data_IF_480507922377
#
_entry.id   IF_480507922377
#
_cell.length_a   1.000
_cell.length_b   1.000
_cell.length_c   1.000
_cell.angle_alpha   90.00
_cell.angle_beta   90.00
_cell.angle_gamma   90.00
#
_symmetry.space_group_name_H-M   'P 1'
#
loop_
_entity.id
_entity.type
_entity.pdbx_description
1 polymer ?
#
# COMPACT_ATOMS: atom_id res chain seq x y z
N UNK A 1 15.50 16.30 -22.73
CA UNK A 1 15.36 16.94 -22.09
C UNK A 1 16.58 17.05 -20.85
N UNK A 2 16.98 18.30 -20.83
CA UNK A 2 18.14 18.28 -19.48
C UNK A 2 17.53 19.00 -17.82
N UNK A 3 17.96 18.28 -17.45
CA UNK A 3 17.98 18.84 -16.05
C UNK A 3 19.16 19.87 -15.48
N UNK A 4 18.60 21.15 -15.30
CA UNK A 4 19.44 22.25 -14.92
C UNK A 4 19.44 22.32 -13.43
N UNK A 5 20.74 22.71 -13.23
CA UNK A 5 21.17 23.00 -11.76
C UNK A 5 20.71 24.15 -10.74
N UNK A 6 19.69 24.09 -10.02
CA UNK A 6 19.36 25.59 -9.59
C UNK A 6 20.35 25.47 -8.05
N UNK A 7 21.12 24.61 -7.57
CA UNK A 7 21.30 24.87 -6.75
C UNK A 7 22.19 23.85 -5.79
N UNK A 8 23.42 24.31 -5.63
CA UNK A 8 24.53 22.95 -4.98
C UNK A 8 25.12 23.74 -3.54
N UNK A 9 24.59 22.80 -3.01
CA UNK A 9 25.56 23.28 -1.61
C UNK A 9 25.57 21.93 -0.81
N UNK A 10 27.13 22.80 -0.11
CA UNK A 10 27.81 21.44 0.55
C UNK A 10 27.65 21.74 2.09
N UNK A 11 27.05 20.74 3.06
CA UNK A 11 27.06 20.64 4.44
C UNK A 11 27.86 19.95 5.06
N UNK A 12 28.19 20.18 6.72
CA UNK A 12 28.77 19.18 7.17
C UNK A 12 28.19 17.93 7.33
N UNK A 13 29.02 17.12 7.70
CA UNK A 13 28.29 15.57 7.66
C UNK A 13 27.86 15.70 9.31
N UNK A 14 26.71 14.61 9.56
CA UNK A 14 26.59 14.42 11.19
C UNK A 14 27.81 13.75 11.55
N UNK A 15 28.53 13.42 11.80
CA UNK A 15 29.43 13.14 12.27
C UNK A 15 30.79 13.93 12.17
N UNK A 16 30.87 15.09 11.91
CA UNK A 16 31.32 16.01 11.66
C UNK A 16 33.12 16.12 11.13
N UNK A 17 33.32 14.89 10.62
CA UNK A 17 34.52 14.21 10.01
C UNK A 17 34.56 14.17 7.92
N UNK A 18 33.38 14.87 7.71
CA UNK A 18 33.15 15.07 6.25
C UNK A 18 32.22 15.95 5.88
N UNK A 19 31.89 15.88 5.00
CA UNK A 19 30.40 17.03 4.41
C UNK A 19 29.60 15.69 3.15
N UNK A 20 28.32 16.73 3.41
CA UNK A 20 27.50 16.02 2.18
C UNK A 20 27.17 17.03 1.33
N UNK A 21 26.84 16.87 -0.03
CA UNK A 21 26.19 17.60 -1.28
C UNK A 21 25.19 17.56 -1.35
N UNK A 22 24.24 18.37 -0.98
CA UNK A 22 22.82 19.05 -1.59
C UNK A 22 22.86 19.82 -2.90
N UNK A 23 21.66 18.68 -3.93
CA UNK A 23 21.69 19.18 -5.26
C UNK A 23 20.30 19.05 -5.46
N UNK A 24 20.14 20.64 -5.85
CA UNK A 24 18.65 20.73 -6.44
C UNK A 24 18.76 21.06 -8.48
N UNK A 25 17.74 20.41 -8.98
CA UNK A 25 17.54 20.45 -10.17
C UNK A 25 16.50 21.09 -10.61
N UNK A 26 16.26 21.65 -11.70
CA UNK A 26 15.06 21.49 -11.84
C UNK A 26 14.78 21.08 -13.69
N UNK A 27 13.86 21.15 -14.54
CA UNK A 27 13.59 20.73 -15.47
C UNK A 27 13.00 21.91 -16.31
N UNK A 28 12.91 21.82 -17.99
CA UNK A 28 11.87 23.00 -18.87
C UNK A 28 10.32 22.65 -18.51
N UNK A 29 9.65 21.72 -17.47
CA UNK A 29 8.27 21.92 -17.11
C UNK A 29 8.01 22.62 -15.84
N UNK A 30 9.18 23.11 -15.09
CA UNK A 30 9.67 23.37 -13.84
C UNK A 30 9.16 22.23 -13.07
N UNK A 31 9.57 21.23 -13.12
CA UNK A 31 9.93 19.69 -12.16
C UNK A 31 10.82 20.06 -11.16
N UNK A 32 10.89 19.71 -10.20
CA UNK A 32 12.07 19.43 -9.05
C UNK A 32 12.62 18.39 -8.83
N UNK A 33 13.74 17.92 -8.66
CA UNK A 33 14.06 17.10 -8.05
C UNK A 33 15.59 17.28 -7.14
N UNK A 34 15.86 16.98 -5.94
CA UNK A 34 17.12 16.76 -4.95
C UNK A 34 17.51 15.44 -4.95
N UNK A 35 18.56 15.74 -5.13
CA UNK A 35 19.45 14.47 -4.86
C UNK A 35 20.80 14.77 -3.68
N UNK A 36 21.31 14.21 -3.19
CA UNK A 36 21.94 14.19 -1.84
C UNK A 36 23.44 13.24 -2.74
N UNK A 37 24.23 13.69 -1.66
CA UNK A 37 25.93 12.98 -2.36
C UNK A 37 26.33 13.02 -1.10
N UNK A 38 26.65 11.90 -0.38
CA UNK A 38 27.59 11.73 1.11
C UNK A 38 29.64 11.52 0.81
N UNK A 39 30.05 12.60 0.82
CA UNK A 39 31.50 12.36 0.67
C UNK A 39 32.24 12.15 1.66
N UNK A 40 31.20 11.77 3.10
CA UNK A 40 32.14 11.22 4.23
C UNK A 40 32.52 10.08 4.12
N UNK A 41 34.15 9.61 4.24
CA UNK A 41 34.36 8.14 4.17
C UNK A 41 33.68 7.76 5.30
N UNK A 42 33.62 7.83 6.42
CA UNK A 42 32.81 6.73 7.62
C UNK A 42 31.40 6.50 7.78
N UNK A 43 30.76 7.67 6.99
CA UNK A 43 29.51 7.76 7.23
C UNK A 43 28.93 7.20 6.06
N UNK A 44 29.54 7.33 4.59
CA UNK A 44 29.22 6.40 3.15
C UNK A 44 29.43 5.06 3.52
N UNK A 45 29.81 4.21 4.59
CA UNK A 45 30.04 2.79 4.79
C UNK A 45 28.19 2.64 5.35
N UNK A 46 27.83 3.72 6.35
CA UNK A 46 27.06 3.33 7.52
C UNK A 46 25.45 3.96 7.11
N UNK A 47 25.57 4.85 6.24
CA UNK A 47 24.08 5.60 6.28
C UNK A 47 23.88 6.01 4.71
N UNK A 48 22.65 6.57 4.19
CA UNK A 48 21.86 7.28 2.68
C UNK A 48 21.52 7.75 3.64
N UNK A 49 21.25 9.01 2.58
CA UNK A 49 20.60 10.29 2.77
C UNK A 49 18.99 9.93 1.92
N UNK A 50 17.82 10.14 2.61
CA UNK A 50 17.04 9.78 1.73
C UNK A 50 15.99 11.22 1.01
N UNK A 51 15.36 11.10 0.62
CA UNK A 51 14.71 12.83 -0.59
C UNK A 51 14.25 13.66 0.52
N UNK A 52 14.37 13.33 1.55
CA UNK A 52 13.92 14.90 2.98
C UNK A 52 14.94 14.90 3.52
N UNK A 53 16.22 14.83 3.16
CA UNK A 53 17.53 14.60 3.37
C UNK A 53 17.98 14.20 4.96
N UNK A 54 17.57 13.12 5.86
CA UNK A 54 17.86 12.35 6.59
C UNK A 54 18.43 11.17 6.55
N UNK A 55 19.77 11.19 7.10
CA UNK A 55 20.70 10.21 7.09
C UNK A 55 19.82 8.74 7.99
N UNK A 56 19.35 7.58 7.18
CA UNK A 56 18.93 6.50 7.68
C UNK A 56 20.34 5.53 7.14
N UNK A 57 20.67 4.67 8.50
CA UNK A 57 21.22 3.55 8.61
C UNK A 57 21.27 2.33 7.57
N UNK A 58 21.98 1.75 6.76
CA UNK A 58 22.07 1.37 6.06
C UNK A 58 21.66 -0.25 6.31
N UNK A 59 22.30 -0.49 7.56
CA UNK A 59 21.36 -1.75 8.66
C UNK A 59 20.28 -2.00 8.63
N UNK A 60 19.66 -0.48 9.43
CA UNK A 60 18.27 -0.42 8.84
C UNK A 60 17.26 -0.41 7.83
N UNK A 61 18.42 -0.37 6.67
CA UNK A 61 17.30 -0.25 5.51
C UNK A 61 17.78 -1.53 4.89
N UNK A 62 18.28 -2.40 4.95
CA UNK A 62 18.66 -3.81 5.18
C UNK A 62 17.14 -4.37 5.52
N UNK A 63 17.41 -4.11 6.91
CA UNK A 63 16.79 -5.40 7.29
C UNK A 63 14.83 -4.54 7.36
N UNK A 64 14.67 -3.89 7.30
CA UNK A 64 13.12 -2.85 6.66
C UNK A 64 13.38 -3.75 5.18
N UNK A 65 13.54 -3.44 4.31
CA UNK A 65 13.78 -4.10 2.85
C UNK A 65 13.51 -5.76 2.96
N UNK A 66 14.20 -6.15 3.48
CA UNK A 66 13.93 -7.67 3.97
C UNK A 66 12.72 -8.05 3.82
N UNK A 67 12.61 -7.74 5.57
CA UNK A 67 10.92 -7.81 5.88
C UNK A 67 10.43 -7.21 5.50
N UNK A 68 9.69 -6.17 4.75
CA UNK A 68 8.97 -5.79 3.73
C UNK A 68 8.36 -6.62 3.02
N UNK A 69 9.67 -6.90 1.54
CA UNK A 69 9.93 -8.04 0.61
C UNK A 69 9.09 -9.62 1.46
N UNK A 70 9.40 -9.95 2.55
CA UNK A 70 8.53 -11.17 2.72
C UNK A 70 6.91 -10.92 3.40
N UNK A 71 6.63 -9.46 3.98
CA UNK A 71 5.27 -9.44 3.99
C UNK A 71 4.43 -9.00 2.81
N UNK A 72 4.91 -8.23 1.75
CA UNK A 72 4.75 -8.26 0.91
C UNK A 72 4.15 -9.75 0.25
N UNK A 73 5.16 -10.17 0.10
CA UNK A 73 4.64 -11.86 -0.42
C UNK A 73 3.77 -12.10 0.10
N UNK A 74 3.31 -12.57 1.17
CA UNK A 74 2.53 -12.99 2.04
C UNK A 74 0.89 -12.34 2.01
N UNK A 75 1.24 -10.67 1.92
CA UNK A 75 0.11 -10.56 1.52
C UNK A 75 -0.52 -10.56 0.35
N UNK A 76 0.54 -10.32 -0.73
CA UNK A 76 -0.22 -11.09 -1.98
C UNK A 76 -0.48 -12.06 -2.10
N UNK A 77 -0.06 -13.64 -1.47
CA UNK A 77 -0.84 -14.60 -1.68
C UNK A 77 -2.35 -14.62 -0.84
N UNK A 78 -1.90 -14.03 0.51
CA UNK A 78 -3.94 -13.95 1.27
C UNK A 78 -4.45 -12.85 0.27
N UNK A 79 -4.47 -11.61 -0.41
CA UNK A 79 -4.80 -11.23 -1.58
C UNK A 79 -5.24 -11.93 -2.92
N UNK A 80 -4.76 -12.86 -3.78
CA UNK A 80 -5.02 -13.41 -4.36
C UNK A 80 -5.98 -14.97 -4.02
N UNK A 81 -5.33 -15.15 -2.96
CA UNK A 81 -6.56 -16.52 -2.25
C UNK A 81 -8.05 -16.03 -2.09
N UNK A 82 -8.20 -15.13 -1.11
CA UNK A 82 -8.82 -14.42 -0.88
C UNK A 82 -9.92 -14.25 -2.21
N UNK A 83 -9.68 -13.11 -3.38
CA UNK A 83 -10.27 -12.82 -4.67
C UNK A 83 -10.49 -14.38 -5.43
N UNK A 84 -9.95 -15.57 -5.29
CA UNK A 84 -9.94 -16.88 -5.67
C UNK A 84 -11.07 -17.63 -4.90
N UNK A 85 -10.53 -17.75 -3.94
CA UNK A 85 -12.01 -18.09 -3.13
C UNK A 85 -13.18 -17.60 -2.80
N UNK A 86 -13.80 -16.36 -2.80
CA UNK A 86 -14.94 -15.78 -2.06
C UNK A 86 -15.27 -14.49 -3.26
N UNK A 87 -14.48 -14.62 -4.38
CA UNK A 87 -15.69 -13.61 -5.96
C UNK A 87 -16.28 -14.34 -6.07
N UNK A 88 -16.75 -15.55 -6.46
CA UNK A 88 -18.17 -16.14 -6.31
C UNK A 88 -19.38 -16.21 -5.20
N UNK A 89 -18.52 -16.20 -4.14
CA UNK A 89 -19.85 -15.64 -2.82
C UNK A 89 -20.08 -14.41 -2.85
N UNK A 90 -19.15 -13.29 -3.20
CA UNK A 90 -19.32 -12.10 -3.21
C UNK A 90 -20.64 -11.63 -4.42
N UNK A 91 -19.98 -12.13 -5.56
CA UNK A 91 -21.37 -12.15 -6.99
C UNK A 91 -22.62 -12.75 -6.24
N UNK A 92 -22.44 -13.85 -5.32
CA UNK A 92 -24.22 -14.62 -5.38
C UNK A 92 -24.85 -13.42 -4.03
N UNK A 93 -23.93 -12.51 -3.12
CA UNK A 93 -24.86 -12.04 -2.59
C UNK A 93 -25.93 -10.94 -3.52
N UNK A 94 -25.91 -10.96 -4.57
CA UNK A 94 -26.58 -10.16 -6.15
C UNK A 94 -27.63 -11.07 -6.39
N UNK A 95 -27.33 -12.41 -6.36
CA UNK A 95 -28.32 -13.06 -6.96
C UNK A 95 -30.06 -12.71 -7.06
N UNK A 96 -30.32 -12.06 -6.72
CA UNK A 96 -32.24 -11.87 -6.06
C UNK A 96 -31.71 -10.71 -6.99
N UNK A 97 -31.00 -9.95 -7.24
CA UNK A 97 -31.24 -8.41 -8.20
C UNK A 97 -31.32 -8.84 -10.19
N UNK A 98 -32.43 -8.52 -10.48
CA UNK A 98 -32.74 -8.28 -11.63
C UNK A 98 -32.16 -7.10 -12.29
N UNK A 99 -32.55 -5.85 -12.05
CA UNK A 99 -32.06 -4.65 -12.46
C UNK A 99 -30.96 -3.81 -12.05
N UNK A 100 -30.29 -3.31 -12.63
CA UNK A 100 -28.82 -2.33 -12.60
C UNK A 100 -29.49 -0.90 -11.31
N UNK A 101 -30.61 -1.02 -11.11
CA UNK A 101 -31.35 -0.48 -9.89
C UNK A 101 -31.15 -1.25 -9.19
N UNK A 102 -31.55 -2.42 -8.66
CA UNK A 102 -31.73 -3.48 -7.76
C UNK A 102 -30.26 -3.78 -7.43
N UNK A 103 -29.49 -3.98 -8.10
CA UNK A 103 -27.73 -3.97 -7.79
C UNK A 103 -27.38 -2.62 -7.27
N UNK A 104 -28.35 -1.24 -7.67
CA UNK A 104 -27.28 0.11 -6.89
C UNK A 104 -27.97 -0.11 -5.73
N UNK A 105 -29.45 -0.20 -5.43
CA UNK A 105 -30.27 -0.45 -3.43
C UNK A 105 -28.45 -1.44 -3.05
N UNK A 106 -29.10 -2.49 -3.44
CA UNK A 106 -28.11 -3.39 -2.80
C UNK A 106 -26.87 -3.05 -2.07
N UNK A 107 -25.92 -2.81 -3.67
CA UNK A 107 -24.76 -2.35 -3.02
C UNK A 107 -24.63 -0.85 -2.26
N UNK A 108 -25.53 0.30 -2.22
CA UNK A 108 -25.65 1.11 -1.55
C UNK A 108 -25.71 0.33 0.25
N UNK A 109 -26.63 -0.58 0.38
CA UNK A 109 -26.88 -1.42 1.74
C UNK A 109 -25.34 -1.29 2.12
N UNK A 110 -24.65 -2.36 1.06
CA UNK A 110 -23.28 -2.99 1.47
C UNK A 110 -22.22 -1.91 1.92
N UNK A 111 -22.45 -0.86 1.34
CA UNK A 111 -21.53 0.06 1.56
C UNK A 111 -21.89 1.01 2.90
N UNK A 112 -23.03 0.76 3.22
CA UNK A 112 -23.24 1.47 4.32
C UNK A 112 -22.73 0.39 6.13
N UNK A 113 -22.71 -0.44 5.54
CA UNK A 113 -22.44 -1.87 6.03
C UNK A 113 -20.87 -1.85 6.72
N UNK A 114 -20.00 -1.71 5.44
CA UNK A 114 -18.52 -1.61 5.40
C UNK A 114 -18.21 0.07 5.59
N UNK A 115 -19.35 0.94 6.43
CA UNK A 115 -18.48 2.44 6.63
C UNK A 115 -18.61 2.56 5.39
N UNK A 116 -18.20 2.63 4.70
CA UNK A 116 -18.25 3.49 2.79
C UNK A 116 -19.58 4.42 2.40
N UNK A 117 -19.48 5.41 2.43
CA UNK A 117 -20.69 6.17 1.45
C UNK A 117 -21.16 5.82 0.34
N UNK A 118 -22.73 5.70 0.08
CA UNK A 118 -23.30 5.34 -1.02
C UNK A 118 -23.11 6.25 -2.16
N UNK A 119 -22.53 5.52 -3.41
CA UNK A 119 -22.56 6.38 -4.61
C UNK A 119 -23.83 6.80 -5.16
N UNK A 120 -24.07 7.36 -6.25
CA UNK A 120 -25.27 8.21 -7.01
C UNK A 120 -25.69 7.24 -7.70
N UNK A 121 -26.34 7.21 -8.27
CA UNK A 121 -26.79 6.45 -9.17
C UNK A 121 -26.21 6.75 -10.63
N UNK A 122 -25.64 7.75 -10.86
CA UNK A 122 -25.56 8.26 -11.97
C UNK A 122 -23.81 7.63 -11.89
N UNK A 123 -23.14 8.02 -11.18
CA UNK A 123 -21.67 7.33 -10.42
C UNK A 123 -21.87 5.87 -11.26
N UNK A 124 -22.74 5.21 -10.34
CA UNK A 124 -22.95 3.46 -10.06
C UNK A 124 -22.69 3.06 -11.82
N UNK A 125 -23.66 3.89 -12.95
CA UNK A 125 -24.19 3.67 -13.95
C UNK A 125 -22.54 4.19 -15.01
N UNK A 126 -21.84 5.18 -14.46
CA UNK A 126 -20.62 5.43 -15.36
C UNK A 126 -19.98 4.26 -14.99
N UNK A 127 -19.56 3.83 -14.04
CA UNK A 127 -18.53 2.45 -13.25
C UNK A 127 -18.78 1.34 -13.92
N UNK A 128 -20.34 0.81 -14.11
CA UNK A 128 -21.13 -0.53 -14.57
C UNK A 128 -20.64 -0.07 -16.50
N UNK A 129 -20.65 1.07 -16.98
CA UNK A 129 -20.47 1.01 -18.45
C UNK A 129 -18.83 1.08 -18.44
N UNK A 130 -18.21 1.63 -17.45
CA UNK A 130 -16.17 2.00 -17.84
C UNK A 130 -16.00 0.03 -17.65
N UNK A 131 -16.50 -1.00 -16.61
CA UNK A 131 -16.17 -2.32 -16.46
C UNK A 131 -16.90 -3.12 -17.23
N UNK A 132 -17.39 -2.51 -18.55
CA UNK A 132 -18.20 -3.48 -19.37
C UNK A 132 -19.82 -3.92 -18.63
N UNK A 133 -19.60 -4.18 -17.85
CA UNK A 133 -21.05 -4.86 -17.13
C UNK A 133 -21.10 -5.10 -15.61
N UNK A 134 -22.02 -4.97 -14.79
CA UNK A 134 -22.49 -5.14 -13.54
C UNK A 134 -21.08 -5.96 -12.44
N UNK A 135 -21.28 -7.01 -13.58
CA UNK A 135 -20.11 -8.30 -12.53
C UNK A 135 -18.85 -8.04 -12.29
N UNK A 136 -18.54 -7.35 -13.62
CA UNK A 136 -17.34 -6.86 -13.49
C UNK A 136 -17.34 -5.74 -12.67
N UNK A 137 -17.45 -5.06 -12.28
CA UNK A 137 -17.89 -3.88 -11.59
C UNK A 137 -18.01 -4.48 -9.69
N UNK A 138 -18.47 -5.32 -9.84
CA UNK A 138 -18.62 -5.51 -8.43
C UNK A 138 -17.26 -6.60 -7.81
N UNK A 139 -16.84 -7.34 -9.35
CA UNK A 139 -15.66 -7.91 -8.74
C UNK A 139 -14.61 -7.00 -8.14
N UNK A 140 -14.33 -5.57 -8.99
CA UNK A 140 -13.80 -4.93 -9.28
C UNK A 140 -13.75 -4.28 -7.72
N UNK A 141 -14.83 -4.08 -7.30
CA UNK A 141 -15.38 -3.65 -5.89
C UNK A 141 -14.67 -4.54 -4.62
N UNK A 142 -14.87 -5.97 -5.06
CA UNK A 142 -14.73 -6.42 -3.86
C UNK A 142 -13.03 -6.60 -3.94
N UNK A 143 -12.19 -6.79 -4.92
CA UNK A 143 -10.70 -6.98 -5.07
C UNK A 143 -10.38 -5.55 -4.61
N UNK A 144 -11.11 -4.63 -4.43
CA UNK A 144 -10.33 -3.05 -3.61
C UNK A 144 -10.95 -3.34 -1.97
N UNK A 145 -12.33 -3.98 -1.90
CA UNK A 145 -12.56 -3.76 -0.44
C UNK A 145 -11.88 -5.27 0.36
N UNK A 146 -11.60 -6.16 -0.34
CA UNK A 146 -10.90 -7.58 -0.07
C UNK A 146 -9.20 -7.44 0.06
N UNK A 147 -8.90 -5.94 -0.26
CA UNK A 147 -7.38 -6.17 -0.38
C UNK A 147 -6.85 -5.85 1.36
N UNK A 148 -6.14 -7.00 2.35
CA UNK A 148 -5.86 -6.72 3.42
C UNK A 148 -4.19 -5.85 2.97
N UNK A 149 -4.34 -4.83 4.06
CA UNK A 149 -3.36 -3.78 4.15
C UNK A 149 -2.94 -3.61 5.20
N UNK A 150 -1.36 -3.35 6.04
CA UNK A 150 -1.02 -3.60 7.08
C UNK A 150 -1.71 -2.10 8.11
N UNK A 151 -1.51 -1.24 7.27
CA UNK A 151 -2.05 -0.12 8.67
C UNK A 151 -3.72 0.24 8.07
N UNK A 152 -4.92 -0.61 7.77
CA UNK A 152 -5.76 -0.32 7.65
C UNK A 152 -6.58 -1.49 7.25
N UNK A 153 -7.05 -2.62 8.47
CA UNK A 153 -7.54 -3.66 7.93
C UNK A 153 -8.96 -3.54 8.06
N UNK A 154 -9.96 -2.19 8.32
CA UNK A 154 -10.71 -2.16 9.04
C UNK A 154 -11.78 -2.47 7.96
N UNK A 155 -11.97 -2.01 6.48
CA UNK A 155 -12.66 -2.43 5.28
C UNK A 155 -12.71 -3.62 5.46
N UNK A 156 -11.47 -4.63 5.61
CA UNK A 156 -11.21 -5.48 5.27
C UNK A 156 -12.09 -6.61 6.02
N UNK A 157 -12.04 -6.48 7.25
CA UNK A 157 -12.69 -7.07 8.02
C UNK A 157 -14.43 -7.49 8.45
N UNK A 158 -14.70 -5.98 7.92
CA UNK A 158 -16.17 -5.88 7.66
C UNK A 158 -16.47 -6.37 6.98
N UNK A 159 -15.79 -6.35 5.63
CA UNK A 159 -15.91 -7.28 4.14
C UNK A 159 -16.53 -9.17 4.87
N UNK A 160 -15.63 -9.92 5.18
CA UNK A 160 -14.75 -10.91 6.28
C UNK A 160 -16.32 -11.17 6.64
N UNK A 161 -16.96 -10.13 7.88
CA UNK A 161 -17.83 -10.22 8.66
C UNK A 161 -18.86 -10.03 7.69
N UNK A 162 -19.33 -9.29 7.00
CA UNK A 162 -20.33 -9.27 6.40
C UNK A 162 -20.83 -10.08 5.40
N UNK A 163 -19.66 -10.87 4.96
CA UNK A 163 -19.69 -12.32 3.99
C UNK A 163 -19.83 -13.38 5.10
N UNK A 164 -19.64 -13.80 6.16
CA UNK A 164 -19.58 -14.84 7.35
C UNK A 164 -18.70 -15.62 6.92
N UNK A 165 -17.25 -14.93 6.81
CA UNK A 165 -16.38 -15.99 6.46
C UNK A 165 -15.35 -15.50 7.80
N UNK A 166 -15.29 -17.13 8.74
CA UNK A 166 -14.23 -17.55 9.25
C UNK A 166 -13.34 -18.33 8.53
N UNK A 167 -12.56 -18.35 8.22
CA UNK A 167 -11.32 -19.13 7.46
C UNK A 167 -9.98 -19.55 8.14
N UNK A 168 -9.44 -20.20 8.70
CA UNK A 168 -8.46 -20.71 8.88
C UNK A 168 -7.23 -20.10 8.36
N UNK A 169 -7.43 -20.68 7.01
CA UNK A 169 -5.98 -20.01 6.38
C UNK A 169 -6.35 -18.47 6.01
N UNK A 170 -6.80 -17.77 6.01
CA UNK A 170 -7.04 -15.94 6.82
C UNK A 170 -6.31 -16.00 7.85
N UNK A 171 -6.41 -16.47 8.79
CA UNK A 171 -6.19 -16.14 10.24
C UNK A 171 -4.60 -16.62 10.40
N UNK A 172 -4.21 -18.20 9.88
CA UNK A 172 -2.52 -18.26 9.58
C UNK A 172 -2.11 -17.06 8.69
N UNK A 173 -2.21 -16.74 7.57
CA UNK A 173 -1.94 -15.88 7.14
C UNK A 173 -1.41 -14.84 7.75
N UNK A 174 -2.60 -14.00 8.38
CA UNK A 174 -2.02 -12.63 9.49
C UNK A 174 -1.17 -13.21 10.27
N UNK A 175 -1.52 -14.01 10.93
CA UNK A 175 -0.30 -14.76 12.02
C UNK A 175 0.94 -14.63 11.74
N UNK A 176 1.48 -15.17 10.06
CA UNK A 176 2.53 -15.63 9.78
C UNK A 176 3.22 -14.00 9.28
N UNK A 177 1.96 -12.90 9.23
CA UNK A 177 2.62 -11.53 8.45
C UNK A 177 2.82 -10.89 9.96
N UNK A 178 2.41 -10.65 11.00
CA UNK A 178 2.63 -10.36 12.55
C UNK A 178 4.12 -10.96 13.13
N UNK A 179 3.89 -12.36 13.24
CA UNK A 179 5.08 -12.69 13.30
C UNK A 179 6.54 -12.07 12.60
N UNK A 180 6.44 -11.97 11.10
CA UNK A 180 6.91 -11.30 10.56
C UNK A 180 7.14 -9.75 11.23
N UNK A 181 6.64 -9.20 11.42
CA UNK A 181 6.34 -7.89 12.04
C UNK A 181 7.18 -7.67 13.35
N UNK A 182 6.96 -8.56 14.25
CA UNK A 182 7.56 -8.99 15.41
C UNK A 182 9.17 -9.45 15.18
N UNK A 183 9.23 -9.93 14.44
CA UNK A 183 11.16 -10.52 13.87
C UNK A 183 11.49 -9.06 13.71
N UNK A 184 11.06 -8.19 12.45
CA UNK A 184 11.31 -7.06 11.83
C UNK A 184 11.87 -6.06 13.26
N UNK A 185 10.77 -5.81 14.24
CA UNK A 185 11.23 -4.96 14.90
C UNK A 185 12.50 -5.50 16.49
N UNK A 186 11.99 -6.79 16.35
CA UNK A 186 13.92 -7.05 17.37
C UNK A 186 14.58 -6.89 16.59
N UNK A 187 14.99 -7.31 15.23
CA UNK A 187 16.46 -7.13 14.32
C UNK A 187 16.31 -5.50 14.20
N UNK A 188 15.80 -4.57 14.23
CA UNK A 188 15.44 -3.19 14.00
C UNK A 188 16.15 -2.38 15.47
N UNK A 189 15.58 -3.02 16.48
CA UNK A 189 16.30 -2.31 18.15
C UNK A 189 17.78 -3.22 18.59
N UNK A 190 17.78 -4.29 17.92
CA UNK A 190 19.54 -4.46 17.43
C UNK A 190 20.43 -4.16 17.23
N UNK A 191 19.72 -2.89 16.01
CA UNK A 191 20.79 -2.38 15.29
C UNK A 191 20.56 -0.49 15.78
N UNK A 192 19.71 -0.26 16.42
CA UNK A 192 20.13 0.99 16.92
C UNK A 192 20.67 1.25 17.99
#
# INVERSE_FOLDING_TARGET
MSWDLMTKNTYPCKCGFGTYTYISEMDDWSRTRVNYILDCKECIEKYVIDEDGYFISKAKLIITTKFKKQIDKYINELNQYIQDTYGEKWINLFSSCKTKKDYWNKLGEIKVELGEYPQSVGTFYKNVKYYGNVDNYLLHLFRSYSQYREKNMSLFNRLLKLMSINDEIIEEAKTRISKIEFEQETELKAVT
#
